data_IF_401436641359
#
_entry.id   IF_401436641359
#
_cell.length_a   1.000
_cell.length_b   1.000
_cell.length_c   1.000
_cell.angle_alpha   90.00
_cell.angle_beta   90.00
_cell.angle_gamma   90.00
#
_symmetry.space_group_name_H-M   'P 1'
#
loop_
_entity.id
_entity.type
_entity.pdbx_description
1 polymer ?
#
# COMPACT_ATOMS: atom_id res chain seq x y z
N UNK A 1 19.61 -2.67 10.75
CA UNK A 1 18.70 -2.36 9.83
C UNK A 1 17.24 -1.95 10.07
N UNK A 2 16.30 -0.52 9.74
CA UNK A 2 14.93 -0.78 9.50
C UNK A 2 14.17 -1.78 9.07
N UNK A 3 13.02 -2.47 9.84
CA UNK A 3 12.17 -3.31 8.88
C UNK A 3 11.36 -2.56 7.80
N UNK A 4 11.52 -2.82 6.94
CA UNK A 4 11.38 -2.98 5.64
C UNK A 4 9.28 -2.68 5.76
N UNK A 5 8.96 -2.97 6.28
CA UNK A 5 7.35 -3.47 6.59
C UNK A 5 7.40 -2.18 7.43
N UNK A 6 7.25 -2.05 8.73
CA UNK A 6 7.49 -1.54 9.70
C UNK A 6 7.41 0.23 8.94
N UNK A 7 8.75 0.97 8.35
CA UNK A 7 8.79 1.81 7.63
C UNK A 7 8.14 2.11 6.41
N UNK A 8 7.32 0.87 5.74
CA UNK A 8 5.96 1.05 4.48
C UNK A 8 5.15 1.42 5.11
N UNK A 9 4.56 1.43 6.16
CA UNK A 9 3.32 1.95 7.43
C UNK A 9 4.04 3.08 7.61
N UNK A 10 4.72 3.26 8.50
CA UNK A 10 4.63 4.34 9.13
C UNK A 10 4.54 5.38 7.61
N UNK A 11 5.13 5.36 6.77
CA UNK A 11 5.31 6.27 5.47
C UNK A 11 4.06 6.34 4.80
N UNK A 12 2.94 5.36 4.95
CA UNK A 12 1.65 5.51 4.84
C UNK A 12 0.90 6.30 5.43
N UNK A 13 1.11 6.03 7.30
CA UNK A 13 0.83 6.80 7.90
C UNK A 13 1.24 8.87 8.11
N UNK A 14 2.63 9.07 7.35
CA UNK A 14 2.80 10.02 7.46
C UNK A 14 2.52 10.99 6.07
N UNK A 15 1.90 10.70 5.36
CA UNK A 15 0.92 11.04 4.19
C UNK A 15 1.92 11.20 3.04
N UNK A 16 1.46 12.06 2.09
CA UNK A 16 1.89 12.34 0.58
C UNK A 16 1.13 11.72 -0.16
N UNK A 17 0.06 10.63 -0.24
CA UNK A 17 -0.60 10.22 -1.39
C UNK A 17 -1.99 10.63 -0.88
N UNK A 18 -2.12 11.91 -0.74
CA UNK A 18 -4.00 12.36 -0.54
C UNK A 18 -4.63 11.79 -1.80
N UNK A 19 -4.19 12.53 -2.86
CA UNK A 19 -4.64 12.33 -4.07
C UNK A 19 -4.75 10.96 -4.64
N UNK A 20 -3.78 10.27 -4.23
CA UNK A 20 -4.40 8.61 -4.70
C UNK A 20 -5.30 8.41 -3.82
N UNK A 21 -5.65 8.10 -2.64
CA UNK A 21 -6.45 8.24 -1.36
C UNK A 21 -7.31 8.60 -1.49
N UNK A 22 -7.73 10.06 -2.04
CA UNK A 22 -8.72 10.85 -2.25
C UNK A 22 -10.18 10.28 -2.48
N UNK A 23 -10.33 9.19 -3.13
CA UNK A 23 -11.35 8.33 -3.58
C UNK A 23 -10.99 6.83 -2.87
N UNK A 24 -10.68 6.66 -1.95
CA UNK A 24 -10.21 5.06 -1.22
C UNK A 24 -10.82 5.37 0.06
N UNK A 25 -12.24 4.67 0.41
CA UNK A 25 -12.68 4.97 1.82
C UNK A 25 -12.64 3.01 1.95
N UNK A 26 -12.41 3.07 3.10
CA UNK A 26 -12.58 1.97 4.14
C UNK A 26 -11.38 1.37 5.01
N UNK A 27 -11.26 0.00 5.27
CA UNK A 27 -10.65 -0.61 6.53
C UNK A 27 -9.71 -2.02 5.33
N UNK A 28 -8.55 -1.68 5.67
CA UNK A 28 -7.97 -2.94 5.45
C UNK A 28 -6.91 -3.54 6.46
N UNK A 29 -7.26 -5.39 6.84
CA UNK A 29 -5.78 -5.64 7.61
C UNK A 29 -5.04 -6.71 6.73
N UNK A 30 -3.86 -6.38 7.31
CA UNK A 30 -2.89 -7.15 6.60
C UNK A 30 -3.01 -8.10 7.78
N UNK A 31 -2.57 -9.71 7.58
CA UNK A 31 -1.81 -10.82 8.13
C UNK A 31 -0.55 -11.41 7.45
N UNK A 32 0.95 -11.10 8.41
CA UNK A 32 1.65 -11.32 7.62
C UNK A 32 2.80 -12.41 8.27
N UNK A 33 2.38 -13.60 7.41
CA UNK A 33 2.80 -15.05 8.31
C UNK A 33 4.87 -14.63 8.28
N UNK A 34 5.33 -15.46 9.23
CA UNK A 34 6.20 -15.54 9.29
C UNK A 34 6.93 -16.57 10.18
N UNK A 35 8.34 -16.51 10.25
CA UNK A 35 8.58 -17.74 11.86
C UNK A 35 7.95 -17.79 12.96
N UNK A 36 7.89 -16.49 13.50
CA UNK A 36 7.24 -16.36 14.83
C UNK A 36 5.64 -15.80 15.12
N UNK A 37 5.14 -16.33 13.83
CA UNK A 37 3.60 -16.27 14.34
C UNK A 37 3.41 -15.08 13.05
N UNK A 38 2.44 -14.59 13.17
CA UNK A 38 1.17 -13.44 12.55
C UNK A 38 1.79 -12.35 13.06
N UNK A 39 2.08 -11.36 12.07
CA UNK A 39 2.40 -9.29 12.39
C UNK A 39 1.19 -9.02 11.47
N UNK A 40 0.34 -8.70 12.62
CA UNK A 40 -1.30 -7.76 12.09
C UNK A 40 -0.70 -6.78 11.86
N UNK A 41 -1.49 -6.07 10.99
CA UNK A 41 -1.38 -4.54 10.30
C UNK A 41 -3.08 -3.97 9.91
N UNK A 42 -3.41 -3.05 10.96
CA UNK A 42 -4.77 -1.95 9.78
C UNK A 42 -4.28 -0.55 9.87
N UNK A 43 -5.01 -0.76 8.41
CA UNK A 43 -5.14 0.58 8.31
C UNK A 43 -6.49 1.30 7.87
N UNK A 44 -6.72 2.07 8.63
CA UNK A 44 -7.94 3.21 8.40
C UNK A 44 -7.68 4.21 7.34
N UNK A 45 -8.31 4.32 5.80
CA UNK A 45 -7.91 4.98 5.14
C UNK A 45 -9.26 6.04 4.92
N UNK A 46 -9.67 7.46 5.23
CA UNK A 46 -10.59 8.33 5.19
C UNK A 46 -10.09 10.03 4.74
N UNK A 47 -10.88 10.14 3.87
CA UNK A 47 -10.67 11.62 3.57
C UNK A 47 -9.10 11.50 2.89
N UNK A 48 -8.35 10.93 2.27
CA UNK A 48 -7.03 11.19 1.96
C UNK A 48 -6.19 10.55 2.74
N UNK A 49 -6.55 10.72 3.91
CA UNK A 49 -5.41 9.97 4.90
C UNK A 49 -5.45 8.49 5.08
N UNK A 50 -4.33 8.16 5.95
CA UNK A 50 -4.51 6.53 6.49
C UNK A 50 -4.00 6.80 7.93
N UNK A 51 -4.52 6.28 8.88
CA UNK A 51 -4.14 5.55 10.13
C UNK A 51 -3.28 3.88 10.12
N UNK A 52 -3.04 4.15 10.99
CA UNK A 52 -2.44 2.77 11.02
C UNK A 52 -2.09 2.13 12.76
N UNK A 53 -2.73 0.66 12.84
CA UNK A 53 -2.63 0.55 13.91
C UNK A 53 -2.09 -1.05 14.03
N UNK A 54 -1.82 -1.82 14.68
CA UNK A 54 -1.31 -3.08 15.05
C UNK A 54 -2.73 -4.01 15.77
N UNK A 55 -3.86 -3.04 16.11
CA UNK A 55 -5.00 -3.95 16.83
C UNK A 55 -5.76 -5.09 15.47
N UNK A 56 -5.83 -6.15 16.30
CA UNK A 56 -6.87 -7.23 15.39
C UNK A 56 -8.21 -6.72 15.05
N UNK A 57 -8.13 -5.83 14.07
CA UNK A 57 -9.99 -5.10 14.16
C UNK A 57 -10.46 -5.80 12.99
N UNK A 58 -11.58 -6.23 12.58
CA UNK A 58 -12.24 -6.20 11.68
C UNK A 58 -11.90 -5.07 10.34
N UNK A 59 -12.04 -5.52 8.94
CA UNK A 59 -11.78 -4.73 7.87
C UNK A 59 -12.66 -5.04 6.62
N UNK A 60 -12.53 -4.11 5.98
CA UNK A 60 -13.51 -4.29 4.66
C UNK A 60 -12.56 -5.20 3.45
N UNK A 61 -11.26 -5.62 3.51
CA UNK A 61 -10.66 -6.21 2.90
C UNK A 61 -9.25 -7.00 3.98
N UNK A 62 -9.13 -8.12 3.63
CA UNK A 62 -8.18 -8.74 4.13
C UNK A 62 -6.90 -9.12 3.32
N UNK A 63 -5.87 -8.77 3.56
CA UNK A 63 -4.90 -9.25 3.06
C UNK A 63 -3.83 -10.40 3.41
N UNK A 64 -3.92 -11.02 2.96
CA UNK A 64 -2.59 -12.32 3.65
C UNK A 64 -1.44 -12.57 2.68
N UNK A 65 -0.42 -12.67 3.15
CA UNK A 65 1.24 -12.95 2.45
C UNK A 65 1.98 -13.53 3.53
N UNK A 66 3.15 -13.79 3.38
CA UNK A 66 4.37 -13.70 3.99
C UNK A 66 5.39 -12.83 4.36
N UNK A 67 6.09 -13.07 5.28
CA UNK A 67 6.40 -11.58 5.41
C UNK A 67 7.92 -11.07 4.38
N UNK A 68 8.34 -12.66 3.77
CA UNK A 68 9.23 -12.05 2.94
C UNK A 68 9.10 -11.56 1.51
N UNK A 69 7.42 -12.27 1.29
CA UNK A 69 7.04 -11.83 0.06
C UNK A 69 6.61 -10.18 0.21
N UNK A 70 6.04 -10.02 1.06
CA UNK A 70 5.34 -8.53 1.80
C UNK A 70 7.25 -7.36 1.35
N UNK A 71 8.01 -7.95 2.53
CA UNK A 71 9.21 -7.16 2.52
C UNK A 71 9.93 -6.38 1.28
N UNK A 72 9.49 -7.64 0.18
CA UNK A 72 10.20 -7.90 -1.46
C UNK A 72 9.13 -6.68 -2.25
N UNK A 73 7.75 -6.75 -1.71
CA UNK A 73 6.91 -5.90 -2.41
C UNK A 73 6.86 -4.36 -1.97
N UNK A 74 7.38 -4.29 -0.51
CA UNK A 74 7.52 -2.92 0.21
C UNK A 74 8.74 -1.87 -0.61
N UNK A 75 9.46 -3.07 -0.81
CA UNK A 75 11.30 -2.39 -1.68
C UNK A 75 10.99 -2.58 -3.55
N UNK A 76 10.08 -2.77 -3.98
CA UNK A 76 9.42 -2.65 -4.98
C UNK A 76 9.90 -3.75 -6.05
N UNK A 77 10.65 -4.50 -5.24
CA UNK A 77 10.99 -6.35 -5.95
C UNK A 77 10.36 -6.81 -6.65
N UNK A 78 8.90 -7.36 -6.12
CA UNK A 78 7.54 -7.66 -6.32
C UNK A 78 6.94 -7.01 -6.63
N UNK A 79 5.86 -7.24 -7.53
CA UNK A 79 4.38 -6.76 -8.01
C UNK A 79 3.65 -7.11 -7.24
N UNK A 80 2.56 -6.60 -5.95
CA UNK A 80 1.43 -6.98 -6.06
C UNK A 80 0.37 -7.89 -6.66
N UNK A 81 0.13 -6.84 -7.51
CA UNK A 81 -1.02 -7.73 -8.83
C UNK A 81 -0.02 -9.08 -9.31
N UNK A 82 1.10 -9.20 -9.67
CA UNK A 82 1.68 -10.28 -10.20
C UNK A 82 1.81 -11.52 -9.13
N UNK A 83 2.02 -11.19 -7.53
CA UNK A 83 2.18 -12.23 -6.11
C UNK A 83 0.62 -12.52 -6.22
N UNK A 84 -0.28 -11.57 -6.13
CA UNK A 84 -2.04 -11.71 -6.05
C UNK A 84 -2.27 -12.83 -7.13
N UNK A 85 -1.97 -12.71 -8.75
CA UNK A 85 -2.05 -14.05 -9.80
C UNK A 85 -1.70 -15.21 -9.56
N UNK A 86 -0.13 -14.79 -8.98
CA UNK A 86 0.53 -16.52 -8.44
C UNK A 86 -0.31 -17.16 -7.07
N UNK A 87 -0.94 -16.47 -6.53
CA UNK A 87 -1.42 -16.52 -4.71
C UNK A 87 -0.38 -16.86 -4.05
N UNK A 88 0.33 -15.90 -4.20
CA UNK A 88 1.85 -15.17 -3.24
C UNK A 88 1.32 -14.68 -2.31
N UNK A 89 0.15 -13.70 -2.41
CA UNK A 89 -0.38 -12.81 -2.15
C UNK A 89 -2.11 -12.90 -2.16
N UNK A 90 -2.78 -12.75 -1.19
CA UNK A 90 -4.73 -13.45 -1.43
C UNK A 90 -5.02 -11.97 -1.02
N UNK A 91 -6.00 -11.73 -1.20
CA UNK A 91 -7.22 -10.59 -0.71
C UNK A 91 -8.49 -11.34 -0.96
N UNK A 92 -9.41 -11.24 0.40
CA UNK A 92 -10.64 -11.03 1.04
C UNK A 92 -11.10 -9.74 1.03
N UNK A 93 -12.03 -9.11 -0.06
CA UNK A 93 -12.82 -7.81 -0.16
C UNK A 93 -12.66 -7.66 -1.79
N UNK A 94 -12.88 -5.99 -1.42
CA UNK A 94 -12.52 -5.55 -2.53
C UNK A 94 -11.17 -5.44 -3.56
N UNK A 95 -11.54 -5.80 -4.93
CA UNK A 95 -10.41 -5.83 -5.99
C UNK A 95 -9.86 -4.59 -5.95
N UNK A 96 -10.65 -3.02 -5.47
CA UNK A 96 -9.90 -1.79 -5.18
C UNK A 96 -8.66 -1.94 -4.98
N UNK A 97 -8.40 -2.91 -3.74
CA UNK A 97 -7.29 -2.78 -2.93
C UNK A 97 -5.98 -3.06 -3.24
N UNK A 98 -6.41 -3.74 -4.22
CA UNK A 98 -4.66 -5.22 -4.91
C UNK A 98 -4.48 -3.65 -5.69
N UNK A 99 -5.46 -2.82 -6.57
CA UNK A 99 -4.87 -1.71 -7.60
C UNK A 99 -4.08 -0.75 -6.37
N UNK A 100 -4.71 -0.48 -5.36
CA UNK A 100 -4.42 0.42 -4.24
C UNK A 100 -2.73 0.21 -3.99
N UNK A 101 -2.73 -1.27 -3.07
CA UNK A 101 -1.43 -1.51 -2.83
C UNK A 101 -0.08 -1.19 -4.22
N UNK A 102 -0.83 -1.71 -5.16
CA UNK A 102 0.25 -1.52 -6.49
C UNK A 102 0.44 -0.01 -6.54
N UNK A 103 -0.07 0.78 -6.23
CA UNK A 103 -0.09 2.07 -6.62
C UNK A 103 0.92 3.00 -5.61
N UNK A 104 0.55 2.39 -4.18
CA UNK A 104 0.83 3.01 -2.87
C UNK A 104 2.25 2.51 -2.98
N UNK A 105 2.90 1.17 -3.40
CA UNK A 105 4.01 0.43 -3.83
C UNK A 105 5.03 1.41 -5.05
N UNK A 106 4.32 1.56 -5.97
CA UNK A 106 4.98 2.29 -7.24
C UNK A 106 5.09 3.93 -6.69
N UNK A 107 4.44 4.61 -6.21
CA UNK A 107 4.63 6.17 -5.91
C UNK A 107 6.03 6.12 -4.74
N UNK A 108 6.76 6.85 -5.39
CA UNK A 108 7.50 7.44 -4.12
C UNK A 108 6.99 8.64 -3.77
N UNK A 109 7.16 8.96 -2.30
CA UNK A 109 6.64 9.45 -1.45
C UNK A 109 6.78 11.19 -2.18
N UNK A 110 5.90 11.76 -2.35
CA UNK A 110 5.76 13.31 -3.22
C UNK A 110 5.50 13.15 -4.63
N UNK A 111 5.30 11.80 -5.22
CA UNK A 111 5.09 11.70 -7.00
C UNK A 111 3.72 12.44 -7.37
N UNK A 112 4.22 13.53 -8.17
CA UNK A 112 3.17 14.59 -8.56
C UNK A 112 3.07 13.62 -9.88
N UNK A 113 1.44 13.39 -10.35
CA UNK A 113 0.90 12.98 -11.42
C UNK A 113 2.10 13.30 -12.91
N UNK A 114 2.43 12.78 -13.30
CA UNK A 114 2.97 12.53 -14.94
C UNK A 114 2.86 13.44 -15.92
N UNK A 115 1.69 13.81 -15.87
CA UNK A 115 0.92 15.01 -16.67
C UNK A 115 0.60 16.16 -15.70
N UNK A 116 1.31 16.29 -14.93
CA UNK A 116 1.66 17.74 -14.20
C UNK A 116 2.82 18.06 -14.55
N UNK A 117 3.33 16.94 -15.20
CA UNK A 117 5.11 17.81 -15.44
C UNK A 117 5.42 17.93 -17.09
N UNK A 118 4.26 17.23 -17.56
CA UNK A 118 4.24 17.39 -19.16
C UNK A 118 3.58 18.86 -19.52
N UNK A 119 3.30 19.70 -18.39
CA UNK A 119 2.44 20.89 -18.93
C UNK A 119 3.49 22.30 -18.74
N UNK A 120 4.69 22.08 -18.62
CA UNK A 120 5.91 22.88 -18.81
C UNK A 120 6.23 23.44 -20.16
N UNK A 121 5.68 22.29 -21.14
CA UNK A 121 6.48 22.78 -22.35
C UNK A 121 5.34 22.87 -23.94
N UNK A 122 4.85 24.47 -23.41
CA UNK A 122 4.65 25.40 -24.57
C UNK A 122 4.24 26.37 -23.85
N UNK A 123 5.12 27.72 -24.07
CA UNK A 123 4.92 28.55 -25.18
C UNK A 123 6.83 29.50 -25.08
N UNK A 124 7.39 28.97 -25.95
CA UNK A 124 8.22 30.68 -26.12
C UNK A 124 8.62 30.78 -27.79
N UNK A 125 8.18 31.86 -28.58
CA UNK A 125 8.64 31.91 -29.83
C UNK A 125 7.95 31.36 -31.10
#
# INVERSE_FOLDING_TARGET
MSDPIGAFFDRLAGGGYERLLRKTRGTVRFELTGDDGVDLWHLTIADGRVAVSREPLDADALICTDRATFARITRGEAKPLAAWLRNDLTIDGQFGFVVLLERLVAAPPGARHPRAMAGDRQESA
#
